data_IF_393336798673
#
_entry.id   IF_393336798673
#
_cell.length_a   1.000
_cell.length_b   1.000
_cell.length_c   1.000
_cell.angle_alpha   90.00
_cell.angle_beta   90.00
_cell.angle_gamma   90.00
#
_symmetry.space_group_name_H-M   'P 1'
#
loop_
_entity.id
_entity.type
_entity.pdbx_description
1 polymer ?
#
# COMPACT_ATOMS: atom_id res chain seq x y z
N UNK A 1 -19.52 -7.07 8.40
CA UNK A 1 -18.84 -5.93 7.81
C UNK A 1 -17.97 -5.88 8.48
N UNK A 2 -17.97 -5.32 10.06
CA UNK A 2 -16.72 -4.60 10.42
C UNK A 2 -15.60 -5.36 10.71
N UNK A 3 -15.66 -6.83 10.71
CA UNK A 3 -13.95 -7.63 10.99
C UNK A 3 -13.74 -7.41 8.65
N UNK A 4 -14.83 -6.89 8.38
CA UNK A 4 -14.04 -7.09 6.62
C UNK A 4 -13.43 -5.40 6.42
N UNK A 5 -13.99 -4.66 7.18
CA UNK A 5 -13.15 -3.19 7.17
C UNK A 5 -11.77 -3.56 7.79
N UNK A 6 -11.66 -4.01 8.61
CA UNK A 6 -10.20 -4.26 9.01
C UNK A 6 -9.06 -5.00 7.87
N UNK A 7 -10.13 -5.42 7.41
CA UNK A 7 -9.39 -6.91 6.41
C UNK A 7 -8.90 -5.64 5.23
N UNK A 8 -9.85 -4.72 4.69
CA UNK A 8 -9.88 -3.92 3.66
C UNK A 8 -8.62 -2.17 4.28
N UNK A 9 -9.19 -1.87 5.28
CA UNK A 9 -8.28 -1.33 6.00
C UNK A 9 -6.84 -1.37 6.06
N UNK A 10 -6.53 -2.73 6.34
CA UNK A 10 -4.67 -3.44 6.41
C UNK A 10 -4.97 -3.59 4.37
N UNK A 11 -5.24 -4.00 3.60
CA UNK A 11 -4.99 -3.37 2.07
C UNK A 11 -4.47 -2.20 2.11
N UNK A 12 -5.39 -1.25 2.07
CA UNK A 12 -5.79 0.32 2.46
C UNK A 12 -4.16 0.84 2.52
N UNK A 13 -4.07 0.35 3.71
CA UNK A 13 -2.99 0.85 4.15
C UNK A 13 -1.08 0.39 3.63
N UNK A 14 -1.60 -1.04 3.26
CA UNK A 14 -0.23 -1.73 2.41
C UNK A 14 -0.18 -0.95 1.24
N UNK A 15 -1.37 -0.37 0.48
CA UNK A 15 -1.52 0.05 -0.56
C UNK A 15 -0.54 1.26 -0.62
N UNK A 16 -0.80 1.92 0.28
CA UNK A 16 -0.71 3.61 1.03
C UNK A 16 1.26 3.55 1.11
N UNK A 17 1.24 2.15 2.24
CA UNK A 17 3.04 2.80 2.52
C UNK A 17 3.79 2.26 1.38
N UNK A 18 3.38 0.87 0.57
CA UNK A 18 4.23 0.54 -0.61
C UNK A 18 4.45 1.56 -2.02
N UNK A 19 2.90 2.40 -2.35
CA UNK A 19 3.07 3.25 -2.91
C UNK A 19 4.08 4.47 -2.59
N UNK A 20 4.05 5.14 -1.56
CA UNK A 20 4.45 6.00 -1.10
C UNK A 20 5.86 5.77 -1.49
N UNK A 21 6.53 4.33 -0.51
CA UNK A 21 7.91 4.07 -0.61
C UNK A 21 8.35 4.00 -2.17
N UNK A 22 7.61 3.45 -3.19
CA UNK A 22 8.17 3.35 -4.54
C UNK A 22 8.06 4.77 -5.15
N UNK A 23 6.79 5.59 -5.26
CA UNK A 23 7.04 6.79 -4.90
C UNK A 23 7.59 7.81 -5.03
N UNK A 24 8.50 7.91 -3.56
CA UNK A 24 9.89 8.92 -3.09
C UNK A 24 10.70 8.40 -3.94
N UNK A 25 10.88 6.81 -3.50
CA UNK A 25 12.12 6.56 -4.29
C UNK A 25 12.45 6.87 -5.84
N UNK A 26 11.68 6.98 -6.33
CA UNK A 26 11.24 7.52 -7.64
C UNK A 26 12.37 8.57 -7.98
N UNK A 27 12.01 9.27 -7.10
CA UNK A 27 11.94 11.17 -6.48
C UNK A 27 13.34 11.88 -6.19
N UNK A 28 13.40 10.91 -5.02
CA UNK A 28 14.74 11.33 -3.88
C UNK A 28 16.25 10.65 -4.85
N UNK A 29 15.97 9.78 -5.62
CA UNK A 29 16.98 8.72 -6.18
C UNK A 29 17.24 8.78 -7.66
N UNK A 30 17.04 9.85 -8.68
CA UNK A 30 17.11 9.56 -10.46
C UNK A 30 18.86 8.55 -10.17
N UNK A 31 19.43 8.43 -9.80
CA UNK A 31 20.68 7.33 -9.90
C UNK A 31 20.23 6.12 -9.88
N UNK A 32 19.07 5.43 -8.92
CA UNK A 32 18.87 4.40 -8.42
C UNK A 32 17.42 4.29 -9.65
N UNK A 33 16.55 5.42 -10.60
CA UNK A 33 15.75 5.28 -11.63
C UNK A 33 16.44 4.66 -12.96
N UNK A 34 15.87 2.91 -13.03
CA UNK A 34 15.80 1.71 -13.63
C UNK A 34 16.82 2.41 -15.10
N UNK A 35 16.63 3.47 -15.52
CA UNK A 35 16.94 3.56 -16.92
C UNK A 35 18.00 5.43 -17.38
N UNK A 36 19.18 5.16 -16.54
CA UNK A 36 19.93 6.23 -17.47
C UNK A 36 20.96 5.51 -17.99
N UNK A 37 19.93 5.51 -19.25
CA UNK A 37 21.31 5.08 -20.38
C UNK A 37 21.84 6.09 -20.93
N UNK A 38 23.31 5.82 -20.67
CA UNK A 38 23.91 7.13 -21.13
C UNK A 38 25.59 6.88 -20.46
N UNK A 39 26.10 5.07 -20.88
CA UNK A 39 27.47 5.38 -21.58
C UNK A 39 28.09 4.18 -21.67
N UNK A 40 28.57 3.71 -23.02
CA UNK A 40 28.76 1.99 -23.32
C UNK A 40 29.77 1.34 -22.78
N UNK A 41 29.75 1.14 -21.38
CA UNK A 41 30.36 -0.81 -21.22
C UNK A 41 30.08 -0.78 -19.34
N UNK A 42 29.72 0.32 -18.83
CA UNK A 42 29.07 0.18 -17.04
C UNK A 42 27.60 -0.58 -17.23
N UNK A 43 26.65 -0.56 -17.91
CA UNK A 43 25.40 -0.99 -18.08
C UNK A 43 24.44 -2.17 -17.39
N UNK A 44 25.26 -3.04 -17.06
CA UNK A 44 24.83 -4.60 -16.78
C UNK A 44 25.06 -4.66 -15.14
N UNK A 45 26.11 -3.93 -14.89
CA UNK A 45 26.01 -3.91 -13.07
C UNK A 45 24.82 -3.24 -12.37
N UNK A 46 25.26 -2.00 -12.94
CA UNK A 46 24.08 -0.72 -12.43
C UNK A 46 22.79 -1.06 -12.27
N UNK A 47 21.74 -1.86 -13.57
CA UNK A 47 20.80 -2.27 -13.68
C UNK A 47 20.32 -3.56 -13.28
N UNK A 48 21.19 -4.15 -12.98
CA UNK A 48 21.31 -5.73 -11.79
C UNK A 48 20.85 -4.74 -10.72
N UNK A 49 21.97 -4.15 -9.87
CA UNK A 49 21.73 -3.48 -8.53
C UNK A 49 20.57 -3.00 -8.03
N UNK A 50 20.12 -2.34 -9.09
CA UNK A 50 18.64 -1.46 -9.18
C UNK A 50 17.21 -2.52 -8.92
N UNK A 51 17.66 -3.57 -9.64
CA UNK A 51 16.36 -4.19 -9.81
C UNK A 51 16.66 -5.47 -8.38
N UNK A 52 17.85 -5.62 -8.13
CA UNK A 52 17.81 -6.14 -6.84
C UNK A 52 17.55 -5.17 -5.78
N UNK A 53 17.64 -3.96 -5.41
CA UNK A 53 17.17 -3.57 -4.21
C UNK A 53 15.50 -3.53 -4.13
N UNK A 54 14.42 -3.68 -5.07
CA UNK A 54 13.35 -3.81 -5.61
C UNK A 54 13.05 -5.35 -5.17
N UNK A 55 13.91 -6.49 -5.71
CA UNK A 55 13.73 -7.72 -5.37
C UNK A 55 13.97 -8.35 -4.10
N UNK A 56 14.81 -7.26 -3.93
CA UNK A 56 15.32 -7.77 -1.93
C UNK A 56 14.24 -7.39 -1.22
N UNK A 57 13.57 -6.00 -1.36
CA UNK A 57 12.37 -5.46 -0.61
C UNK A 57 11.36 -6.67 -0.85
N UNK A 58 10.75 -6.70 -2.16
CA UNK A 58 10.07 -7.89 -2.57
C UNK A 58 9.86 -9.47 -1.81
N UNK A 59 11.11 -9.48 -1.89
CA UNK A 59 11.26 -11.20 -0.62
C UNK A 59 11.07 -10.74 0.52
N UNK A 60 11.83 -9.58 0.81
CA UNK A 60 11.53 -9.35 2.71
C UNK A 60 10.32 -9.06 2.93
N UNK A 61 9.58 -8.91 2.00
CA UNK A 61 7.62 -8.31 2.21
C UNK A 61 6.77 -9.99 2.22
N UNK A 62 6.95 -10.78 1.26
CA UNK A 62 6.77 -12.11 1.06
C UNK A 62 6.99 -12.88 1.84
N UNK A 63 8.21 -12.94 2.34
CA UNK A 63 9.01 -14.22 3.46
C UNK A 63 8.25 -13.40 4.63
N UNK A 64 7.86 -12.15 4.99
CA UNK A 64 7.21 -11.97 6.35
C UNK A 64 5.74 -12.50 6.48
N UNK A 65 4.71 -11.93 5.20
CA UNK A 65 3.74 -12.36 5.39
C UNK A 65 3.07 -14.19 5.19
N UNK A 66 4.10 -14.42 4.41
CA UNK A 66 3.77 -15.95 4.15
C UNK A 66 4.70 -17.13 4.92
N UNK A 67 5.39 -16.51 5.69
CA UNK A 67 6.48 -17.96 5.86
C UNK A 67 5.78 -18.74 7.38
N UNK A 68 4.99 -17.63 7.89
CA UNK A 68 3.71 -18.62 9.21
C UNK A 68 2.75 -19.58 8.65
N UNK A 69 2.36 -18.96 7.31
CA UNK A 69 1.25 -19.22 6.62
C UNK A 69 2.27 -20.89 6.09
N UNK A 70 2.73 -20.49 5.48
CA UNK A 70 3.67 -21.65 4.50
C UNK A 70 4.07 -22.94 6.09
N UNK A 71 4.30 -22.46 6.77
CA UNK A 71 4.83 -23.56 7.84
C UNK A 71 3.71 -23.96 8.43
N UNK A 72 2.62 -23.49 8.43
CA UNK A 72 1.63 -23.72 9.04
C UNK A 72 0.99 -25.16 8.25
N UNK A 73 0.71 -24.56 6.80
CA UNK A 73 0.40 -25.45 5.41
C UNK A 73 0.90 -26.64 5.81
N UNK A 74 2.77 -26.80 6.34
CA UNK A 74 3.10 -27.62 5.93
C UNK A 74 3.31 -28.72 6.91
N UNK A 75 2.69 -28.00 8.44
CA UNK A 75 2.64 -29.25 9.68
C UNK A 75 1.28 -29.49 10.14
N UNK A 76 0.47 -29.06 9.00
CA UNK A 76 -1.16 -29.12 9.29
C UNK A 76 -1.85 -29.85 8.34
N UNK A 77 -0.92 -29.98 6.86
CA UNK A 77 -1.55 -30.16 5.38
C UNK A 77 -2.56 -29.72 5.47
N UNK A 78 -2.76 -28.56 5.41
CA UNK A 78 -4.20 -27.50 4.64
C UNK A 78 -3.41 -26.73 3.72
N UNK A 79 -4.72 -25.91 3.17
CA UNK A 79 -4.07 -25.60 1.48
C UNK A 79 -3.98 -24.43 1.79
N UNK A 80 -3.01 -23.61 0.85
CA UNK A 80 -2.47 -22.05 1.52
C UNK A 80 -4.03 -21.26 0.95
N UNK A 81 -4.74 -21.52 0.50
CA UNK A 81 -6.00 -21.27 0.30
C UNK A 81 -6.87 -20.55 0.91
N UNK A 82 -6.53 -21.46 2.42
CA UNK A 82 -7.67 -21.93 3.39
C UNK A 82 -7.32 -20.36 4.35
N UNK A 83 -5.74 -20.21 4.21
CA UNK A 83 -5.82 -18.60 4.48
C UNK A 83 -5.61 -17.33 3.92
N UNK A 84 -7.30 -17.55 2.96
CA UNK A 84 -7.24 -16.52 1.85
C UNK A 84 -6.34 -15.45 2.22
N UNK A 85 -6.22 -14.59 3.09
CA UNK A 85 -6.03 -13.33 3.45
C UNK A 85 -4.66 -13.20 3.02
N UNK A 86 -3.77 -14.04 3.26
CA UNK A 86 -2.46 -14.17 2.71
C UNK A 86 -1.75 -13.81 1.18
N UNK A 87 -2.71 -14.74 0.30
CA UNK A 87 -2.79 -14.53 -0.89
C UNK A 87 -3.06 -13.45 -1.64
N UNK A 88 -4.32 -12.50 -0.86
CA UNK A 88 -4.82 -11.15 -1.29
C UNK A 88 -3.64 -10.21 -1.13
N UNK A 89 -2.94 -10.14 0.22
CA UNK A 89 -1.90 -8.96 0.67
C UNK A 89 -0.65 -9.54 -0.88
N UNK A 90 -0.44 -10.88 -0.62
CA UNK A 90 0.45 -11.08 -1.55
C UNK A 90 0.37 -10.79 -3.10
N UNK A 91 -0.38 -10.50 -3.36
CA UNK A 91 -1.25 -10.15 -4.96
C UNK A 91 -1.60 -9.18 -4.68
N UNK A 92 -2.37 -8.00 -4.15
CA UNK A 92 -2.30 -7.01 -4.51
C UNK A 92 -0.49 -5.82 -4.09
N UNK A 93 0.52 -6.53 -3.28
CA UNK A 93 1.86 -6.30 -3.37
C UNK A 93 2.50 -6.16 -4.19
N UNK A 94 2.34 -7.75 -5.02
CA UNK A 94 3.49 -7.39 -6.27
C UNK A 94 2.63 -6.71 -7.29
N UNK A 95 0.76 -6.95 -7.93
CA UNK A 95 0.55 -5.68 -8.54
C UNK A 95 0.88 -4.17 -8.54
N UNK A 96 1.46 -3.86 -7.00
CA UNK A 96 1.59 -2.31 -6.45
C UNK A 96 3.66 -2.56 -7.49
N UNK A 97 3.94 -3.76 -6.95
CA UNK A 97 5.54 -3.77 -7.74
C UNK A 97 5.52 -3.21 -8.90
N UNK A 98 4.58 -4.46 -9.76
CA UNK A 98 4.97 -3.99 -11.25
C UNK A 98 4.12 -3.08 -11.66
N UNK A 99 2.91 -2.55 -10.67
CA UNK A 99 2.63 -1.17 -11.45
C UNK A 99 3.63 0.13 -11.70
N UNK A 100 4.39 0.35 -10.66
CA UNK A 100 5.73 1.24 -9.81
C UNK A 100 6.83 0.89 -10.92
N UNK A 101 6.85 -0.18 -11.27
CA UNK A 101 7.96 -0.60 -12.24
C UNK A 101 7.83 -0.77 -13.65
N UNK A 102 6.82 -1.01 -14.11
CA UNK A 102 6.73 -1.18 -15.12
C UNK A 102 6.26 0.50 -15.90
N UNK A 103 6.68 0.97 -16.69
CA UNK A 103 6.26 2.01 -17.73
C UNK A 103 7.30 3.78 -16.46
N UNK A 104 8.20 3.15 -15.85
CA UNK A 104 9.07 4.31 -15.32
C UNK A 104 10.44 4.94 -16.32
N UNK A 105 9.98 4.95 -17.53
CA UNK A 105 10.90 5.30 -18.51
C UNK A 105 10.61 6.55 -19.23
N UNK A 106 11.29 7.52 -18.88
CA UNK A 106 12.31 9.05 -18.95
C UNK A 106 11.58 9.87 -18.24
N UNK A 107 12.27 10.67 -17.34
CA UNK A 107 12.50 11.70 -17.45
C UNK A 107 13.82 12.13 -17.05
N UNK A 108 14.41 12.39 -17.91
CA UNK A 108 15.90 13.00 -17.91
C UNK A 108 15.71 14.23 -18.13
N UNK A 109 16.09 14.74 -16.96
CA UNK A 109 16.49 16.36 -16.76
C UNK A 109 16.72 16.79 -15.29
N UNK A 110 17.72 16.30 -14.42
CA UNK A 110 17.46 16.71 -13.16
C UNK A 110 17.73 18.35 -13.43
N UNK A 111 16.92 19.06 -12.99
CA UNK A 111 17.26 20.86 -12.66
C UNK A 111 18.29 20.44 -11.10
N UNK A 112 19.69 20.60 -11.56
CA UNK A 112 20.21 20.84 -10.37
C UNK A 112 20.46 21.68 -10.21
N UNK A 113 19.70 21.95 -9.09
CA UNK A 113 19.94 22.98 -8.27
C UNK A 113 21.45 23.41 -7.52
N UNK A 114 22.25 23.76 -8.54
CA UNK A 114 23.27 24.46 -7.86
C UNK A 114 23.10 25.28 -6.53
N UNK A 115 23.77 24.78 -5.27
CA UNK A 115 24.13 25.82 -3.94
C UNK A 115 24.19 26.69 -4.58
N UNK A 116 24.05 28.19 -4.60
CA UNK A 116 24.76 29.55 -4.41
C UNK A 116 25.41 29.66 -3.44
N UNK A 117 26.46 28.71 -3.36
CA UNK A 117 27.86 29.13 -2.56
C UNK A 117 28.28 30.96 -3.35
N UNK A 118 28.22 31.66 -2.07
CA UNK A 118 29.22 33.57 -2.86
C UNK A 118 30.31 33.17 -2.63
N UNK A 119 31.15 33.67 -3.40
CA UNK A 119 32.17 34.20 -3.29
C UNK A 119 32.07 35.33 -3.96
N UNK A 120 32.71 36.26 -3.15
CA UNK A 120 32.85 37.72 -3.39
C UNK A 120 34.11 37.74 -3.91
N UNK A 121 34.02 39.40 -4.87
CA UNK A 121 35.42 39.82 -5.72
C UNK A 121 35.16 39.44 -6.97
N UNK A 122 35.13 39.61 -8.11
CA UNK A 122 35.95 41.12 -8.02
C UNK A 122 35.02 41.39 -9.72
N UNK A 123 34.78 42.70 -10.14
CA UNK A 123 34.56 43.35 -11.68
C UNK A 123 35.43 42.89 -12.71
N UNK A 124 34.26 42.59 -14.19
CA UNK A 124 35.04 42.96 -14.99
C UNK A 124 34.97 41.54 -16.20
N UNK A 125 33.72 41.36 -16.68
CA UNK A 125 33.96 40.85 -18.04
C UNK A 125 32.07 41.15 -18.47
N UNK A 126 32.34 41.43 -19.71
CA UNK A 126 30.72 41.97 -20.47
C UNK A 126 29.74 40.51 -21.11
N UNK A 127 28.41 40.69 -20.76
CA UNK A 127 27.85 39.66 -20.73
C UNK A 127 27.39 39.62 -22.16
N UNK A 128 28.22 38.06 -23.32
CA UNK A 128 27.54 37.97 -24.28
C UNK A 128 26.12 37.02 -24.08
N UNK A 129 25.21 37.35 -25.53
CA UNK A 129 24.25 36.68 -25.55
C UNK A 129 24.51 35.46 -25.92
N UNK A 130 23.42 34.45 -25.18
CA UNK A 130 22.94 33.69 -25.69
C UNK A 130 22.00 33.21 -26.52
N UNK A 131 21.87 32.47 -27.54
CA UNK A 131 21.47 32.43 -28.94
C UNK A 131 20.10 31.38 -28.30
N UNK A 132 19.01 31.71 -29.39
CA UNK A 132 17.36 30.83 -28.77
C UNK A 132 17.18 29.44 -29.37
N UNK A 133 18.08 28.86 -28.36
CA UNK A 133 17.93 27.12 -28.21
C UNK A 133 16.38 26.79 -28.32
N UNK A 134 16.27 25.81 -29.60
CA UNK A 134 14.95 25.41 -30.03
C UNK A 134 14.20 24.48 -28.81
N UNK A 135 13.43 24.56 -28.46
CA UNK A 135 12.27 24.31 -27.70
C UNK A 135 12.23 22.62 -27.36
N UNK A 136 12.91 22.20 -27.15
CA UNK A 136 12.44 20.71 -26.96
C UNK A 136 11.06 20.06 -25.74
N UNK A 137 10.09 20.55 -26.12
CA UNK A 137 9.03 19.75 -25.41
C UNK A 137 8.78 19.00 -24.44
N UNK A 138 8.61 19.50 -23.20
CA UNK A 138 8.51 18.30 -22.03
C UNK A 138 6.99 18.08 -21.49
N UNK A 139 6.74 16.73 -22.57
CA UNK A 139 5.55 16.19 -22.81
C UNK A 139 4.60 15.43 -21.47
N UNK A 140 5.51 15.19 -20.39
CA UNK A 140 5.23 14.47 -19.63
C UNK A 140 5.16 14.63 -17.86
N UNK A 141 4.33 15.80 -17.25
CA UNK A 141 4.13 15.83 -16.20
C UNK A 141 3.92 14.37 -14.90
N UNK A 142 4.89 13.82 -14.02
CA UNK A 142 4.88 12.85 -13.35
C UNK A 142 3.34 11.82 -12.97
N UNK A 143 2.96 13.47 -12.56
CA UNK A 143 1.66 13.23 -11.85
C UNK A 143 0.67 12.81 -12.98
N UNK A 144 0.54 13.22 -14.56
CA UNK A 144 -0.27 12.53 -14.85
C UNK A 144 0.13 11.34 -15.36
N UNK A 145 1.05 10.37 -15.57
CA UNK A 145 1.76 9.43 -16.03
C UNK A 145 1.07 8.77 -14.76
N UNK A 146 1.15 9.01 -13.40
CA UNK A 146 0.44 8.48 -12.30
C UNK A 146 -0.93 8.03 -12.47
N UNK A 147 -1.55 9.24 -12.46
CA UNK A 147 -3.21 9.18 -13.34
C UNK A 147 -3.24 7.91 -14.21
N UNK A 148 -2.78 8.03 -15.06
CA UNK A 148 -2.78 7.04 -16.11
C UNK A 148 -2.55 5.66 -15.39
N UNK A 149 -1.49 5.28 -14.93
CA UNK A 149 -1.60 4.32 -14.23
C UNK A 149 -2.25 3.35 -13.17
N UNK A 150 -2.92 4.33 -12.63
CA UNK A 150 -4.42 4.40 -11.70
C UNK A 150 -5.42 4.09 -12.48
N UNK A 151 -6.16 4.70 -13.91
CA UNK A 151 -7.15 4.57 -14.48
C UNK A 151 -6.63 2.80 -14.91
N UNK A 152 -5.40 2.76 -15.83
CA UNK A 152 -5.33 1.47 -16.26
C UNK A 152 -4.98 0.51 -15.32
N UNK A 153 -4.95 0.42 -14.20
CA UNK A 153 -4.91 -0.31 -12.75
C UNK A 153 -6.62 -0.99 -12.18
N UNK A 154 -7.43 0.33 -12.28
CA UNK A 154 -9.42 -0.12 -12.42
C UNK A 154 -9.27 -0.87 -13.38
N UNK A 155 -9.17 -0.20 -14.76
CA UNK A 155 -9.90 -1.19 -15.97
C UNK A 155 -8.89 -2.20 -15.76
N UNK A 156 -7.91 -2.86 -15.67
CA UNK A 156 -7.71 -4.20 -15.51
C UNK A 156 -8.33 -4.92 -14.27
N UNK A 157 -8.52 -4.63 -13.33
CA UNK A 157 -9.41 -4.84 -12.14
C UNK A 157 -10.84 -5.19 -12.57
N UNK A 158 -11.46 -4.19 -13.25
CA UNK A 158 -12.71 -4.87 -13.99
C UNK A 158 -12.46 -5.75 -15.11
N UNK A 159 -11.61 -5.78 -15.92
CA UNK A 159 -11.58 -6.74 -16.37
C UNK A 159 -11.32 -8.41 -16.03
N UNK A 160 -10.40 -8.42 -15.28
CA UNK A 160 -10.19 -9.91 -14.44
C UNK A 160 -11.42 -9.81 -13.61
N UNK A 161 -12.39 -8.73 -12.82
CA UNK A 161 -13.75 -9.45 -12.42
C UNK A 161 -14.66 -9.47 -13.48
N UNK A 162 -14.85 -9.08 -14.39
CA UNK A 162 -15.93 -9.48 -15.79
C UNK A 162 -15.72 -10.74 -16.35
N UNK A 163 -13.76 -10.80 -16.49
CA UNK A 163 -13.59 -12.49 -17.55
C UNK A 163 -13.04 -13.36 -16.59
N UNK A 164 -13.84 -13.78 -15.95
CA UNK A 164 -13.73 -15.06 -15.29
C UNK A 164 -12.99 -16.36 -15.54
N UNK A 165 -12.42 -16.45 -16.78
CA UNK A 165 -11.43 -16.96 -17.86
C UNK A 165 -10.27 -16.80 -17.67
N UNK A 166 -9.88 -15.13 -17.27
CA UNK A 166 -8.83 -14.40 -17.00
C UNK A 166 -8.31 -14.90 -15.44
N UNK A 167 -9.46 -14.65 -14.30
CA UNK A 167 -9.24 -14.71 -12.99
C UNK A 167 -8.46 -16.41 -13.00
N UNK A 168 -8.82 -17.35 -13.63
CA UNK A 168 -9.39 -18.79 -13.34
C UNK A 168 -7.37 -18.82 -13.73
N UNK A 169 -6.84 -17.99 -15.11
CA UNK A 169 -5.43 -18.36 -15.34
C UNK A 169 -4.74 -17.44 -15.11
N UNK A 170 -4.87 -16.85 -14.29
CA UNK A 170 -3.80 -15.98 -13.15
C UNK A 170 -3.63 -16.45 -11.86
N UNK A 171 -4.59 -17.05 -11.34
CA UNK A 171 -4.68 -17.82 -9.97
C UNK A 171 -4.71 -19.46 -10.27
N UNK A 172 -5.21 -19.81 -11.11
CA UNK A 172 -4.91 -21.43 -11.44
C UNK A 172 -3.82 -21.61 -12.29
N UNK A 173 -2.95 -20.86 -12.99
CA UNK A 173 -2.20 -21.47 -14.04
C UNK A 173 -1.01 -22.09 -13.20
N UNK A 174 -0.94 -22.85 -14.16
CA UNK A 174 0.30 -24.43 -13.94
C UNK A 174 1.34 -23.89 -12.51
N UNK A 175 1.88 -22.92 -12.78
CA UNK A 175 3.02 -22.59 -11.51
C UNK A 175 2.46 -22.21 -10.07
N UNK A 176 1.48 -21.69 -9.93
CA UNK A 176 0.44 -20.92 -9.29
C UNK A 176 -0.27 -22.18 -8.63
N UNK A 177 -0.91 -22.93 -9.14
CA UNK A 177 -1.36 -24.32 -8.48
C UNK A 177 -0.67 -25.53 -7.74
N UNK A 178 0.42 -25.34 -8.66
CA UNK A 178 1.99 -26.24 -7.47
C UNK A 178 2.36 -25.34 -6.45
N UNK A 179 2.26 -24.16 -6.01
CA UNK A 179 2.48 -23.76 -5.18
C UNK A 179 1.23 -23.43 -3.82
N UNK A 180 0.02 -23.51 -4.64
CA UNK A 180 -1.11 -23.08 -4.09
C UNK A 180 -2.17 -24.29 -3.52
N UNK A 181 -1.30 -25.58 -4.07
CA UNK A 181 -2.01 -26.94 -4.13
C UNK A 181 -0.52 -27.90 -3.41
N UNK A 182 -0.77 -28.22 -2.36
CA UNK A 182 0.16 -29.49 -2.23
C UNK A 182 -0.78 -30.74 -2.32
N UNK A 183 -0.30 -31.10 -3.46
CA UNK A 183 -1.23 -32.38 -4.37
C UNK A 183 -1.45 -33.42 -3.37
N UNK A 184 -2.32 -33.59 -2.42
CA UNK A 184 -2.16 -35.20 -1.76
C UNK A 184 -3.51 -35.81 -1.58
N UNK A 185 -4.05 -37.17 -1.33
CA UNK A 185 -5.60 -37.63 -1.22
C UNK A 185 -6.00 -37.55 0.03
N UNK A 186 -6.94 -37.43 -0.12
CA UNK A 186 -8.00 -36.59 1.46
C UNK A 186 -8.25 -38.21 2.76
N UNK A 187 -8.08 -37.27 4.05
CA UNK A 187 -9.59 -38.45 4.75
C UNK A 187 -10.20 -36.87 5.54
N UNK A 188 -10.96 -36.01 4.96
CA UNK A 188 -11.78 -35.28 5.29
C UNK A 188 -13.08 -35.66 4.67
N UNK A 189 -14.24 -35.87 5.76
CA UNK A 189 -15.60 -36.42 5.58
C UNK A 189 -16.51 -35.51 4.68
N UNK A 190 -15.98 -34.38 4.97
CA UNK A 190 -16.84 -32.67 4.20
C UNK A 190 -16.81 -32.68 2.63
N UNK A 191 -15.63 -33.76 2.07
CA UNK A 191 -15.39 -33.11 0.73
C UNK A 191 -16.34 -33.79 -0.23
N UNK A 192 -17.56 -34.76 -0.08
CA UNK A 192 -18.18 -35.55 -0.94
C UNK A 192 -19.12 -35.05 -1.62
N UNK A 193 -19.37 -33.53 -2.38
CA UNK A 193 -20.23 -32.99 -2.97
C UNK A 193 -19.31 -31.89 -3.59
N UNK A 194 -19.73 -31.85 -5.38
CA UNK A 194 -18.81 -31.12 -6.10
C UNK A 194 -17.45 -31.64 -6.04
N UNK A 195 -16.87 -31.15 -7.09
CA UNK A 195 -15.72 -31.18 -7.40
C UNK A 195 -14.99 -29.50 -6.49
N UNK A 196 -14.22 -29.94 -6.06
CA UNK A 196 -13.53 -29.37 -4.68
C UNK A 196 -13.15 -28.46 -5.65
N UNK A 197 -12.09 -28.41 -6.47
CA UNK A 197 -11.81 -27.53 -7.40
C UNK A 197 -12.01 -26.00 -7.79
N UNK A 198 -13.42 -26.43 -7.91
CA UNK A 198 -14.42 -25.38 -8.71
C UNK A 198 -14.85 -24.70 -7.32
N UNK A 199 -15.15 -25.31 -6.34
CA UNK A 199 -15.91 -24.67 -5.19
C UNK A 199 -14.90 -23.72 -4.76
N UNK A 200 -13.37 -24.01 -4.35
CA UNK A 200 -12.26 -23.23 -4.10
C UNK A 200 -12.10 -21.92 -5.01
N UNK A 201 -12.25 -22.23 -6.35
CA UNK A 201 -12.41 -21.20 -6.82
C UNK A 201 -13.50 -20.15 -7.31
N UNK A 202 -14.43 -20.37 -6.75
CA UNK A 202 -15.30 -19.69 -6.75
C UNK A 202 -15.50 -18.73 -5.07
N UNK A 203 -14.89 -19.54 -4.41
CA UNK A 203 -14.56 -19.30 -2.88
C UNK A 203 -13.64 -18.36 -3.18
N UNK A 204 -12.56 -18.39 -3.66
CA UNK A 204 -11.59 -17.68 -3.83
C UNK A 204 -12.41 -16.25 -4.46
N UNK A 205 -12.80 -16.39 -5.99
CA UNK A 205 -12.86 -15.26 -6.40
C UNK A 205 -14.05 -14.76 -5.91
N UNK A 206 -14.87 -15.07 -4.89
CA UNK A 206 -15.72 -14.33 -3.90
C UNK A 206 -14.75 -13.58 -2.91
N UNK A 207 -13.78 -13.90 -2.52
CA UNK A 207 -13.27 -13.74 -1.13
C UNK A 207 -12.01 -12.26 -2.36
N UNK A 208 -11.59 -12.37 -3.02
CA UNK A 208 -11.00 -11.21 -3.79
C UNK A 208 -11.59 -10.00 -4.37
N UNK A 209 -12.96 -10.49 -5.01
CA UNK A 209 -13.74 -9.37 -5.56
C UNK A 209 -14.19 -8.56 -4.09
N UNK A 210 -14.32 -9.06 -3.09
CA UNK A 210 -14.92 -7.66 -1.73
C UNK A 210 -13.85 -6.83 -2.14
N UNK A 211 -12.34 -7.06 -1.98
CA UNK A 211 -11.56 -5.64 -1.60
C UNK A 211 -10.70 -5.38 -2.88
N UNK A 212 -11.24 -5.64 -3.62
CA UNK A 212 -10.90 -5.21 -5.33
C UNK A 212 -10.63 -3.85 -5.37
N UNK A 213 -10.73 -2.98 -4.55
CA UNK A 213 -10.46 -1.33 -4.59
C UNK A 213 -9.72 -0.89 -3.67
N UNK A 214 -9.61 -1.77 -2.57
CA UNK A 214 -9.27 -1.10 -1.44
C UNK A 214 -7.75 -0.68 -1.06
N UNK A 215 -6.82 -1.76 -2.23
CA UNK A 215 -5.27 -1.50 -2.59
C UNK A 215 -5.30 -0.17 -3.52
N UNK A 216 -6.52 0.12 -4.42
CA UNK A 216 -6.28 1.59 -5.24
C UNK A 216 -6.24 2.53 -4.42
N UNK A 217 -7.50 2.81 -3.59
CA UNK A 217 -7.97 3.79 -2.74
C UNK A 217 -6.61 4.03 -1.78
N UNK A 218 -5.86 3.50 -1.27
CA UNK A 218 -4.90 3.34 -0.26
C UNK A 218 -3.89 4.48 -1.24
N UNK A 219 -3.19 3.19 -2.61
CA UNK A 219 -2.53 4.46 -3.11
C UNK A 219 -3.31 5.65 -4.01
N UNK A 220 -3.86 5.86 -4.05
CA UNK A 220 -5.29 7.37 -4.55
C UNK A 220 -4.88 8.07 -3.18
N UNK A 221 -5.36 8.01 -1.88
CA UNK A 221 -4.83 8.71 -1.13
C UNK A 221 -3.63 9.29 -0.91
N UNK A 222 -2.65 8.32 -1.22
CA UNK A 222 -1.08 8.96 -0.74
C UNK A 222 -0.79 9.55 -1.79
N UNK A 223 -1.19 9.88 -3.09
CA UNK A 223 -0.81 10.07 -4.27
C UNK A 223 -1.61 11.64 -3.46
N UNK A 224 -2.92 11.43 -3.06
CA UNK A 224 -3.29 12.99 -2.94
C UNK A 224 -2.58 13.29 -1.62
N UNK A 225 -2.10 12.65 -1.33
CA UNK A 225 -1.30 13.33 -0.03
C UNK A 225 -0.12 14.09 -0.29
N UNK A 226 0.79 13.09 -1.15
CA UNK A 226 1.87 14.02 -1.40
C UNK A 226 1.61 15.10 -2.29
N UNK A 227 0.46 15.10 -3.55
CA UNK A 227 0.14 16.48 -4.34
C UNK A 227 -0.07 17.43 -3.13
N UNK A 228 -0.95 17.79 -1.94
CA UNK A 228 -1.49 18.45 -1.42
C UNK A 228 0.00 18.82 -0.03
N UNK A 229 0.79 18.15 -0.11
CA UNK A 229 2.44 18.42 0.21
C UNK A 229 2.88 19.53 -1.13
N UNK A 230 2.78 18.97 -1.96
CA UNK A 230 3.30 19.47 -3.40
C UNK A 230 2.94 20.79 -3.12
N UNK A 231 1.83 21.33 -2.96
CA UNK A 231 1.13 22.47 -2.72
C UNK A 231 1.35 23.57 -1.97
N UNK A 232 1.95 22.83 -1.17
CA UNK A 232 2.43 23.02 0.80
C UNK A 232 1.07 24.07 1.24
N UNK A 233 -0.32 23.05 0.94
CA UNK A 233 -1.10 22.87 2.17
C UNK A 233 -1.19 22.07 3.15
N UNK A 234 -0.12 21.34 2.81
CA UNK A 234 0.31 19.82 4.32
C UNK A 234 1.27 20.51 4.75
N UNK A 235 1.91 20.55 6.41
CA UNK A 235 2.89 20.48 6.58
C UNK A 235 3.10 20.06 7.90
N UNK A 236 3.49 18.63 7.61
CA UNK A 236 3.55 17.66 8.71
C UNK A 236 5.04 17.74 9.84
N UNK A 237 5.66 18.94 9.27
CA UNK A 237 7.29 18.80 9.95
C UNK A 237 7.00 19.51 11.39
N UNK A 238 6.05 20.08 11.84
CA UNK A 238 5.52 20.74 13.15
C UNK A 238 4.70 19.86 13.80
N UNK A 239 4.89 19.68 14.94
CA UNK A 239 3.98 18.52 16.08
C UNK A 239 2.97 19.65 16.68
N UNK A 240 1.81 20.28 15.80
CA UNK A 240 1.23 20.89 16.02
C UNK A 240 0.04 20.38 15.85
N UNK A 241 -1.45 21.23 15.67
CA UNK A 241 -2.50 20.54 14.48
C UNK A 241 -2.23 20.37 13.08
N UNK A 242 -3.19 19.43 13.01
CA UNK A 242 -3.34 19.74 11.57
C UNK A 242 -2.87 21.17 10.54
N UNK A 243 -2.10 21.99 10.45
CA UNK A 243 -1.81 23.25 10.56
C UNK A 243 -1.09 23.29 8.73
N UNK A 244 -2.31 23.78 8.43
CA UNK A 244 -1.75 24.01 6.69
C UNK A 244 -0.61 24.93 6.07
N UNK A 245 -0.41 25.78 7.44
CA UNK A 245 -0.01 26.84 7.40
C UNK A 245 0.66 27.75 8.60
N UNK A 246 2.01 27.63 8.93
CA UNK A 246 2.93 28.38 9.64
C UNK A 246 2.84 29.41 9.93
N UNK A 247 2.67 30.34 10.84
CA UNK A 247 2.31 31.62 10.85
C UNK A 247 3.30 32.69 10.19
N UNK A 248 4.55 32.27 10.15
CA UNK A 248 5.50 33.69 9.94
C UNK A 248 6.16 33.23 8.42
N UNK A 249 5.61 31.83 7.62
CA UNK A 249 5.82 31.41 6.36
C UNK A 249 4.47 32.13 5.66
N UNK A 250 3.36 32.19 5.96
CA UNK A 250 2.05 33.13 4.98
C UNK A 250 2.45 34.22 4.73
N UNK A 251 3.14 35.28 5.28
CA UNK A 251 3.53 36.66 4.93
C UNK A 251 4.64 37.01 3.35
N UNK A 252 5.42 36.03 3.62
CA UNK A 252 6.29 35.75 2.47
C UNK A 252 5.64 34.66 1.34
N UNK A 253 5.10 33.45 1.97
CA UNK A 253 4.88 32.50 0.58
C UNK A 253 3.43 33.45 -0.07
N UNK A 254 2.54 33.54 0.41
CA UNK A 254 1.27 34.12 -0.12
C UNK A 254 1.49 34.95 -1.44
N UNK A 255 3.02 35.73 -1.52
CA UNK A 255 3.01 36.51 -2.53
C UNK A 255 4.28 36.23 -3.48
N UNK A 256 5.00 34.90 -3.05
CA UNK A 256 5.43 33.54 -4.25
C UNK A 256 4.37 32.71 -4.83
N UNK A 257 3.45 32.37 -3.86
CA UNK A 257 2.13 31.21 -4.36
C UNK A 257 1.57 31.73 -5.57
N UNK A 258 0.95 33.59 -5.54
CA UNK A 258 0.26 33.94 -6.41
C UNK A 258 1.08 34.24 -7.66
N UNK A 259 2.14 34.18 -8.02
CA UNK A 259 3.40 34.21 -9.15
C UNK A 259 3.82 32.79 -9.37
N UNK A 260 3.63 32.01 -8.67
CA UNK A 260 4.52 30.65 -9.57
C UNK A 260 3.29 29.81 -9.66
N UNK A 261 2.12 29.66 -9.52
CA UNK A 261 0.80 28.53 -9.41
C UNK A 261 0.27 29.01 -10.95
N UNK A 262 0.41 30.55 -10.99
CA UNK A 262 -1.10 31.12 -12.17
C UNK A 262 0.52 30.61 -13.37
N UNK A 263 1.61 31.00 -13.49
CA UNK A 263 2.33 30.95 -14.10
C UNK A 263 2.79 29.47 -15.02
N UNK A 264 3.22 28.98 -14.51
CA UNK A 264 3.33 27.59 -14.95
C UNK A 264 2.15 26.38 -15.12
N UNK A 265 1.49 26.68 -14.53
CA UNK A 265 -0.12 25.68 -14.87
C UNK A 265 -0.74 26.34 -16.55
N UNK A 266 -0.98 27.37 -15.99
CA UNK A 266 -1.44 28.34 -17.53
C UNK A 266 -0.21 28.09 -19.01
N UNK A 267 1.10 27.95 -18.57
CA UNK A 267 1.70 27.94 -19.87
C UNK A 267 1.75 26.32 -20.10
N UNK A 268 1.48 25.29 -19.48
CA UNK A 268 1.65 23.98 -19.68
C UNK A 268 -0.41 23.24 -20.22
N UNK A 269 -1.50 24.15 -20.03
CA UNK A 269 -2.40 23.73 -20.22
C UNK A 269 -3.25 25.01 -21.82
N UNK A 270 -2.49 25.36 -22.23
CA UNK A 270 -2.81 26.77 -23.09
C UNK A 270 -3.34 26.39 -24.20
N UNK A 271 -3.24 24.80 -24.53
CA UNK A 271 -3.66 24.15 -25.58
C UNK A 271 -5.36 23.30 -25.82
N UNK A 272 -5.40 23.41 -24.15
CA UNK A 272 -7.14 22.67 -24.10
C UNK A 272 -8.00 23.44 -23.54
N UNK A 273 -9.00 24.01 -24.41
CA UNK A 273 -9.53 25.13 -23.61
C UNK A 273 -10.83 24.51 -22.11
N UNK A 274 -10.93 23.49 -22.13
CA UNK A 274 -11.99 23.02 -21.29
C UNK A 274 -11.08 23.24 -19.89
N UNK A 275 -9.56 22.45 -19.91
CA UNK A 275 -8.87 22.26 -18.47
C UNK A 275 -8.55 23.74 -18.19
N UNK A 276 -8.89 24.81 -19.13
CA UNK A 276 -8.37 26.23 -18.41
C UNK A 276 -9.36 27.05 -17.36
N UNK A 277 -10.66 26.40 -18.36
CA UNK A 277 -11.68 26.88 -17.20
C UNK A 277 -11.87 26.01 -16.20
N UNK A 278 -11.76 25.20 -15.83
CA UNK A 278 -11.45 23.75 -14.67
C UNK A 278 -9.94 24.59 -13.76
N UNK A 279 -9.14 24.98 -14.31
CA UNK A 279 -8.10 25.45 -13.52
C UNK A 279 -8.01 26.87 -12.88
N UNK A 280 -9.06 27.86 -13.84
CA UNK A 280 -9.39 29.14 -13.78
C UNK A 280 -10.12 29.04 -12.51
N UNK A 281 -11.28 27.92 -11.90
CA UNK A 281 -12.74 27.68 -10.90
C UNK A 281 -11.27 27.02 -9.76
N UNK A 282 -10.55 26.60 -9.61
CA UNK A 282 -9.64 25.48 -8.79
C UNK A 282 -9.09 27.01 -8.25
N UNK A 283 -8.05 28.09 -8.95
CA UNK A 283 -7.26 28.80 -8.55
C UNK A 283 -8.64 30.02 -7.69
N UNK A 284 -9.62 30.08 -8.27
CA UNK A 284 -10.45 30.96 -7.48
C UNK A 284 -10.78 30.45 -6.31
N UNK A 285 -11.63 28.90 -6.27
CA UNK A 285 -11.48 28.28 -4.77
C UNK A 285 -10.05 28.56 -4.38
N UNK A 286 -9.08 27.87 -4.47
CA UNK A 286 -7.89 27.90 -3.23
C UNK A 286 -7.19 29.02 -2.98
N UNK A 287 -7.53 29.93 -3.84
CA UNK A 287 -7.36 31.25 -3.39
C UNK A 287 -8.44 31.59 -2.19
N UNK A 288 -9.62 31.63 -2.02
CA UNK A 288 -10.90 31.64 -0.86
C UNK A 288 -10.16 30.98 0.43
N UNK A 289 -10.14 29.49 0.06
CA UNK A 289 -9.53 28.50 0.92
C UNK A 289 -8.45 29.15 1.93
N UNK A 290 -7.32 30.22 1.18
CA UNK A 290 -5.98 30.70 1.94
C UNK A 290 -6.22 32.01 2.29
N UNK A 291 -7.43 32.37 3.04
CA UNK A 291 -8.15 33.14 4.18
C UNK A 291 -7.32 32.35 5.31
N UNK A 292 -6.94 33.57 6.25
CA UNK A 292 -6.13 32.54 7.42
C UNK A 292 -7.49 31.91 8.61
N UNK A 293 -8.59 32.72 8.09
CA UNK A 293 -10.03 32.27 9.59
C UNK A 293 -10.02 31.34 8.61
N UNK A 294 -10.23 30.48 7.65
CA UNK A 294 -10.61 29.07 7.10
C UNK A 294 -9.68 28.51 7.39
N UNK A 295 -8.21 28.42 7.33
CA UNK A 295 -6.97 27.59 7.59
C UNK A 295 -7.27 27.62 9.24
N UNK A 296 -7.45 27.95 10.05
CA UNK A 296 -7.76 27.48 11.58
C UNK A 296 -9.37 27.00 11.86
N UNK A 297 -10.21 26.82 11.09
CA UNK A 297 -11.45 26.29 10.67
C UNK A 297 -11.47 24.83 10.44
N UNK A 298 -9.72 24.75 9.54
CA UNK A 298 -10.26 23.10 8.77
C UNK A 298 -9.26 21.91 9.61
N UNK A 299 -9.36 21.74 10.71
CA UNK A 299 -8.89 21.07 11.84
C UNK A 299 -10.63 20.49 11.99
N UNK A 300 -11.52 21.39 12.42
CA UNK A 300 -12.55 21.46 13.38
C UNK A 300 -13.54 20.60 11.75
N UNK A 301 -13.39 21.97 10.90
CA UNK A 301 -14.36 21.10 9.78
C UNK A 301 -13.85 19.23 9.12
N UNK A 302 -12.79 18.90 9.40
CA UNK A 302 -12.23 17.40 8.83
C UNK A 302 -12.45 16.80 9.83
N UNK A 303 -12.66 17.42 11.52
CA UNK A 303 -13.53 16.39 12.25
C UNK A 303 -14.95 15.95 11.90
N UNK A 304 -15.53 17.16 11.98
CA UNK A 304 -16.88 16.97 12.01
C UNK A 304 -17.33 16.71 10.62
N UNK A 305 -16.76 16.38 9.40
CA UNK A 305 -16.56 15.13 8.35
C UNK A 305 -16.73 14.37 8.58
N UNK A 306 -15.02 13.94 9.22
CA UNK A 306 -14.79 12.49 9.56
C UNK A 306 -15.76 11.90 10.41
N UNK A 307 -16.23 12.49 11.49
CA UNK A 307 -17.02 12.03 12.65
C UNK A 307 -18.48 11.59 11.71
N UNK A 308 -18.93 12.76 10.88
CA UNK A 308 -20.25 12.39 10.27
C UNK A 308 -19.95 11.43 9.23
N UNK A 309 -18.69 10.72 8.75
CA UNK A 309 -18.13 9.76 8.01
C UNK A 309 -18.45 9.05 8.63
N UNK A 310 -17.97 8.40 9.86
CA UNK A 310 -18.05 7.16 10.79
C UNK A 310 -19.81 6.76 10.80
N UNK A 311 -20.38 8.03 11.36
CA UNK A 311 -21.67 7.90 11.65
C UNK A 311 -22.30 7.43 10.60
N UNK A 312 -22.21 7.78 9.33
CA UNK A 312 -23.43 7.86 8.19
C UNK A 312 -22.27 6.07 8.18
N UNK A 313 -21.32 5.68 8.41
CA UNK A 313 -20.87 4.20 8.16
C UNK A 313 -21.69 3.54 8.80
N UNK A 314 -21.77 3.74 10.31
CA UNK A 314 -22.82 3.15 11.17
C UNK A 314 -23.98 2.70 10.78
N UNK A 315 -24.73 3.89 10.61
CA UNK A 315 -26.09 3.86 9.92
C UNK A 315 -26.31 3.48 8.46
N UNK A 316 -25.35 3.19 7.72
CA UNK A 316 -25.12 2.51 6.07
C UNK A 316 -25.60 1.00 6.69
N UNK A 317 -24.44 0.92 7.65
CA UNK A 317 -24.46 -0.70 7.90
C UNK A 317 -25.58 -1.40 8.63
N UNK A 318 -26.22 -0.73 9.01
CA UNK A 318 -27.35 -0.76 9.89
C UNK A 318 -28.29 -1.15 9.10
N UNK A 319 -28.45 -0.03 8.19
CA UNK A 319 -30.04 -0.26 7.38
C UNK A 319 -29.95 -1.12 6.31
N UNK A 320 -28.35 -1.70 5.85
CA UNK A 320 -28.08 -3.07 4.69
C UNK A 320 -28.59 -4.14 5.80
N UNK A 321 -30.10 -4.75 5.66
CA UNK A 321 -29.98 -5.95 6.24
C UNK A 321 -29.63 -6.87 5.43
N UNK A 322 -29.86 -6.75 3.77
CA UNK A 322 -29.55 -7.58 2.96
C UNK A 322 -27.69 -7.64 3.05
N UNK A 323 -27.47 -8.84 3.38
CA UNK A 323 -25.65 -8.99 3.14
C UNK A 323 -25.06 -9.10 1.71
N UNK A 324 -25.86 -9.37 0.54
CA UNK A 324 -25.09 -9.22 -0.25
C UNK A 324 -24.97 -8.34 -1.34
N UNK A 325 -25.97 -7.49 -1.19
CA UNK A 325 -25.61 -6.21 -1.76
C UNK A 325 -24.59 -5.27 -1.16
N UNK A 326 -24.68 -5.23 0.67
CA UNK A 326 -24.23 -5.22 1.41
C UNK A 326 -22.80 -5.32 1.32
N UNK A 327 -22.00 -6.50 0.73
CA UNK A 327 -21.00 -6.92 0.62
C UNK A 327 -20.46 -6.73 -0.77
N UNK A 328 -21.12 -6.35 -1.99
CA UNK A 328 -20.79 -5.79 -3.13
C UNK A 328 -20.51 -4.38 -3.35
N UNK A 329 -21.31 -3.50 -2.22
CA UNK A 329 -21.55 -1.92 -1.85
C UNK A 329 -20.05 -1.54 -1.33
N UNK A 330 -19.48 -2.42 0.11
CA UNK A 330 -18.60 -2.72 0.74
C UNK A 330 -17.05 -2.60 -0.44
N UNK A 331 -17.21 -3.19 -1.46
CA UNK A 331 -15.84 -3.27 -2.44
C UNK A 331 -15.74 -1.95 -3.09
N UNK A 332 -16.46 -0.97 -2.98
CA UNK A 332 -16.42 0.40 -3.75
C UNK A 332 -16.14 1.43 -2.39
N UNK A 333 -16.81 1.42 -1.45
CA UNK A 333 -17.28 2.32 -0.62
C UNK A 333 -16.34 2.10 0.51
N UNK A 334 -15.17 0.90 1.42
CA UNK A 334 -14.23 0.93 1.87
C UNK A 334 -13.38 1.60 2.62
N UNK A 335 -13.30 3.00 1.37
CA UNK A 335 -12.95 3.57 2.19
C UNK A 335 -12.87 4.38 2.47
N UNK A 336 -14.62 4.82 2.50
CA UNK A 336 -15.14 5.81 3.14
C UNK A 336 -15.28 5.87 4.90
N UNK A 337 -15.19 4.60 5.73
CA UNK A 337 -14.50 4.80 6.91
C UNK A 337 -13.33 5.34 7.50
N UNK A 338 -12.21 4.45 6.60
CA UNK A 338 -10.97 4.35 6.73
C UNK A 338 -10.47 5.61 6.43
N UNK A 339 -10.53 6.49 5.54
CA UNK A 339 -10.75 8.16 5.52
C UNK A 339 -10.90 9.10 6.96
N UNK A 340 -12.70 8.62 7.15
CA UNK A 340 -12.93 9.07 8.49
C UNK A 340 -12.46 8.96 9.51
N UNK A 341 -11.91 7.85 9.65
CA UNK A 341 -10.54 7.14 11.03
C UNK A 341 -9.63 8.43 10.76
N UNK A 342 -9.12 8.40 9.74
CA UNK A 342 -7.82 9.10 9.32
C UNK A 342 -7.70 10.67 9.31
N UNK A 343 -8.90 11.08 9.06
CA UNK A 343 -9.17 12.52 9.51
C UNK A 343 -9.65 13.00 11.27
N UNK A 344 -10.15 12.16 11.64
CA UNK A 344 -10.16 12.68 13.18
C UNK A 344 -9.14 12.41 13.70
N UNK A 345 -8.83 11.13 13.40
CA UNK A 345 -6.93 10.81 13.71
C UNK A 345 -6.09 12.23 13.80
N UNK A 346 -6.07 12.64 12.83
CA UNK A 346 -5.13 13.52 12.53
C UNK A 346 -5.36 15.28 12.21
N UNK A 347 -6.98 15.44 12.51
CA UNK A 347 -7.09 16.71 12.70
C UNK A 347 -6.58 17.73 13.95
N UNK A 348 -6.34 16.93 15.15
CA UNK A 348 -5.79 17.52 16.45
C UNK A 348 -4.78 17.53 17.07
N UNK A 349 -3.60 17.89 17.18
CA UNK A 349 -2.45 17.44 17.93
C UNK A 349 -2.36 16.58 18.75
N UNK A 350 -3.41 16.84 19.86
CA UNK A 350 -3.50 15.59 20.72
C UNK A 350 -3.81 14.30 20.05
N UNK A 351 -4.64 14.11 19.43
CA UNK A 351 -4.53 12.86 18.88
C UNK A 351 -4.00 12.57 18.07
N UNK A 352 -2.98 13.11 17.37
CA UNK A 352 -1.69 13.17 16.42
C UNK A 352 -0.96 12.92 17.05
N UNK A 353 -0.41 13.30 18.37
CA UNK A 353 0.72 12.87 18.88
C UNK A 353 0.31 11.57 20.15
N UNK A 354 -0.38 11.64 20.85
CA UNK A 354 -0.79 10.08 21.18
C UNK A 354 -1.18 9.18 20.79
N UNK A 355 -0.45 7.81 20.90
CA UNK A 355 -1.07 6.50 20.83
C UNK A 355 -1.03 5.62 21.97
N UNK A 356 -1.92 4.58 22.20
CA UNK A 356 -1.70 3.76 22.84
C UNK A 356 -0.57 2.75 22.76
N UNK A 357 0.27 2.79 23.65
CA UNK A 357 1.63 1.61 23.62
C UNK A 357 1.22 0.16 23.48
N UNK A 358 -0.15 -0.30 24.35
CA UNK A 358 -0.75 -1.47 24.01
C UNK A 358 -1.02 -1.87 22.68
N UNK A 359 -1.97 -0.72 22.10
CA UNK A 359 -2.52 -1.14 20.51
C UNK A 359 -1.63 -1.17 19.96
N UNK A 360 -0.24 -0.02 19.58
CA UNK A 360 1.13 -0.56 18.94
C UNK A 360 1.57 -1.91 18.87
N UNK A 361 1.81 -2.05 19.81
CA UNK A 361 2.14 -3.29 20.16
C UNK A 361 1.35 -4.89 19.70
N UNK A 362 0.03 -4.75 20.23
CA UNK A 362 -1.23 -5.55 20.00
C UNK A 362 -0.93 -5.64 18.01
N UNK A 363 -0.63 -4.18 17.48
CA UNK A 363 -0.89 -4.35 15.91
C UNK A 363 0.30 -5.10 15.41
N UNK A 364 1.48 -4.87 16.07
CA UNK A 364 2.67 -5.12 15.58
C UNK A 364 2.94 -7.19 15.47
N UNK A 365 2.05 -7.51 15.96
CA UNK A 365 1.70 -8.76 16.09
C UNK A 365 0.39 -9.56 15.60
N UNK A 366 0.03 -8.57 15.21
CA UNK A 366 -1.87 -8.64 14.09
C UNK A 366 -1.80 -9.99 13.55
N UNK A 367 -0.81 -10.01 12.51
CA UNK A 367 -0.78 -11.19 11.79
C UNK A 367 -0.56 -12.65 12.29
N UNK A 368 0.02 -12.90 13.10
CA UNK A 368 0.13 -14.09 13.75
C UNK A 368 -1.08 -14.12 14.34
N UNK A 369 -1.60 -13.50 14.92
CA UNK A 369 -3.30 -13.08 16.11
C UNK A 369 -4.25 -13.36 14.78
N UNK A 370 -4.23 -12.78 13.65
CA UNK A 370 -5.06 -13.45 12.68
C UNK A 370 -5.03 -14.51 12.15
N UNK A 371 -3.64 -14.95 11.97
CA UNK A 371 -3.78 -16.75 11.42
C UNK A 371 -3.83 -17.57 12.76
N UNK A 372 -3.40 -17.43 14.09
CA UNK A 372 -3.24 -17.73 14.89
C UNK A 372 -4.28 -18.43 15.11
N UNK A 373 -5.29 -17.42 15.37
CA UNK A 373 -6.90 -17.46 15.91
C UNK A 373 -7.77 -18.77 15.49
N UNK A 374 -7.74 -19.29 13.85
CA UNK A 374 -8.02 -20.44 13.66
C UNK A 374 -7.66 -21.88 14.12
N UNK A 375 -6.76 -21.66 15.09
CA UNK A 375 -6.02 -23.21 15.32
C UNK A 375 -5.84 -23.17 16.69
N UNK A 376 -5.24 -21.83 17.57
CA UNK A 376 -5.75 -22.20 18.94
C UNK A 376 -6.85 -21.66 19.62
N UNK A 377 -7.83 -20.60 18.87
CA UNK A 377 -8.78 -20.58 19.80
C UNK A 377 -10.20 -21.45 19.03
N UNK A 378 -10.52 -21.40 17.74
CA UNK A 378 -11.42 -22.29 16.80
C UNK A 378 -10.12 -24.13 16.64
N UNK A 379 -11.11 -24.93 17.37
CA UNK A 379 -10.68 -26.03 17.31
C UNK A 379 -11.05 -26.48 16.10
N UNK A 380 -10.16 -27.51 15.10
CA UNK A 380 -10.78 -27.71 13.52
C UNK A 380 -11.84 -27.70 12.91
N UNK A 381 -13.08 -27.92 13.90
CA UNK A 381 -13.98 -27.92 12.89
C UNK A 381 -14.64 -26.19 12.80
N UNK A 382 -14.09 -25.30 13.44
CA UNK A 382 -14.50 -23.98 13.85
C UNK A 382 -16.02 -23.63 14.90
N UNK A 383 -16.20 -24.77 15.19
CA UNK A 383 -17.62 -24.63 16.25
C UNK A 383 -17.00 -25.02 17.48
N UNK A 384 -16.07 -25.89 17.78
CA UNK A 384 -15.23 -25.86 19.26
C UNK A 384 -14.80 -25.21 19.39
N UNK A 385 -14.80 -24.73 20.53
CA UNK A 385 -13.69 -23.48 21.92
C UNK A 385 -13.11 -24.37 22.80
N UNK A 386 -12.10 -24.05 22.88
CA UNK A 386 -11.09 -24.43 23.63
C UNK A 386 -11.29 -24.74 24.98
N UNK A 387 -11.58 -25.55 25.47
CA UNK A 387 -11.60 -25.41 26.65
C UNK A 387 -10.75 -26.38 27.58
N UNK A 388 -10.01 -25.55 28.64
CA UNK A 388 -8.63 -26.29 29.42
C UNK A 388 -9.00 -26.37 30.94
N UNK A 389 -10.49 -25.64 31.01
CA UNK A 389 -10.45 -25.50 32.72
C UNK A 389 -12.39 -26.09 32.50
N UNK A 390 -12.90 -26.97 32.68
CA UNK A 390 -14.69 -27.29 32.32
C UNK A 390 -15.17 -26.60 33.40
N UNK A 391 -16.39 -26.50 33.73
CA UNK A 391 -17.22 -25.53 34.06
C UNK A 391 -17.09 -23.93 34.49
N UNK A 392 -16.39 -23.35 33.95
CA UNK A 392 -15.61 -21.91 34.36
C UNK A 392 -15.33 -21.54 32.84
N UNK A 393 -16.20 -21.02 32.28
CA UNK A 393 -16.69 -20.52 31.15
C UNK A 393 -15.64 -18.66 31.14
N UNK A 394 -15.94 -18.33 31.94
CA UNK A 394 -14.69 -16.57 31.80
C UNK A 394 -13.21 -16.83 32.13
N UNK A 395 -12.81 -18.13 33.15
CA UNK A 395 -11.60 -18.00 33.52
C UNK A 395 -11.01 -18.73 31.90
N UNK A 396 -11.82 -19.40 31.27
CA UNK A 396 -11.03 -20.30 30.63
C UNK A 396 -10.87 -19.28 29.28
N UNK A 397 -11.66 -18.46 29.03
CA UNK A 397 -11.90 -17.29 28.05
C UNK A 397 -10.73 -16.14 28.68
N UNK A 398 -10.39 -15.83 29.60
CA UNK A 398 -9.01 -15.03 29.62
C UNK A 398 -8.03 -16.16 29.53
N UNK A 399 -7.78 -16.76 30.15
CA UNK A 399 -6.55 -18.23 29.91
C UNK A 399 -6.37 -18.56 28.43
N UNK A 400 -7.43 -18.94 27.67
CA UNK A 400 -6.76 -19.22 26.60
C UNK A 400 -6.50 -17.94 25.33
N UNK A 401 -7.19 -16.87 25.99
CA UNK A 401 -6.41 -15.85 25.43
C UNK A 401 -5.62 -15.19 25.57
N UNK A 402 -4.83 -15.41 26.98
CA UNK A 402 -3.58 -15.35 27.20
C UNK A 402 -2.57 -16.26 26.92
N UNK A 403 -2.74 -17.10 26.74
CA UNK A 403 -2.00 -18.48 26.07
C UNK A 403 -1.78 -18.07 24.33
N UNK A 404 -3.32 -17.70 24.23
CA UNK A 404 -2.96 -17.54 22.25
C UNK A 404 -2.12 -15.86 22.07
N UNK A 405 -2.58 -15.02 23.10
CA UNK A 405 -1.31 -13.69 22.75
C UNK A 405 0.11 -14.02 23.13
N UNK A 406 0.27 -14.58 23.83
CA UNK A 406 1.84 -15.34 24.21
C UNK A 406 2.24 -16.30 23.30
N UNK A 407 1.46 -17.15 22.80
CA UNK A 407 1.87 -17.95 21.85
C UNK A 407 2.34 -17.09 19.84
N UNK A 408 1.10 -16.35 19.41
CA UNK A 408 1.55 -15.30 18.73
C UNK A 408 2.68 -14.29 19.21
N UNK A 409 2.89 -13.82 20.07
CA UNK A 409 4.24 -12.77 20.66
C UNK A 409 5.82 -13.80 20.25
N UNK A 410 5.80 -14.99 20.69
CA UNK A 410 7.09 -15.65 20.30
C UNK A 410 6.56 -16.26 19.04
N UNK A 411 5.92 -16.70 18.03
CA UNK A 411 6.35 -16.84 17.14
C UNK A 411 6.46 -15.44 16.37
N UNK A 412 6.19 -13.84 16.65
CA UNK A 412 6.15 -13.12 15.96
C UNK A 412 7.94 -12.63 16.44
N UNK A 413 8.40 -12.88 17.61
CA UNK A 413 9.96 -13.10 17.57
C UNK A 413 11.05 -13.97 16.42
N UNK A 414 10.10 -15.05 16.78
CA UNK A 414 10.98 -16.13 16.15
C UNK A 414 10.99 -16.10 14.59
N UNK A 415 9.87 -15.83 13.71
CA UNK A 415 9.83 -15.06 11.96
C UNK A 415 11.00 -14.10 12.59
N UNK A 416 10.72 -13.35 13.06
CA UNK A 416 11.62 -11.91 13.03
C UNK A 416 13.39 -11.89 12.85
N UNK A 417 13.57 -13.44 13.79
CA UNK A 417 14.99 -13.78 14.06
C UNK A 417 15.15 -14.11 12.84
N UNK A 418 14.20 -15.33 12.14
CA UNK A 418 14.52 -16.53 11.33
C UNK A 418 14.71 -15.19 10.35
N UNK A 419 14.02 -13.77 9.88
CA UNK A 419 13.85 -13.45 8.69
C UNK A 419 15.23 -12.91 8.19
N UNK A 420 15.79 -12.84 9.97
CA UNK A 420 17.46 -12.09 9.26
C UNK A 420 18.47 -13.26 8.86
N UNK A 421 18.17 -14.53 9.18
CA UNK A 421 19.02 -15.48 8.33
C UNK A 421 18.42 -16.04 7.20
N UNK A 422 17.68 -15.78 6.73
CA UNK A 422 17.22 -16.35 5.56
C UNK A 422 17.17 -15.05 4.69
N UNK A 423 17.03 -13.96 4.54
CA UNK A 423 17.02 -12.76 3.92
C UNK A 423 18.25 -11.91 4.41
N UNK A 424 19.21 -12.34 3.75
CA UNK A 424 20.57 -11.39 4.34
C UNK A 424 20.63 -10.16 3.65
N UNK A 425 20.96 -9.33 4.33
CA UNK A 425 21.56 -8.20 3.82
C UNK A 425 22.48 -7.99 2.88
N UNK A 426 23.18 -9.06 2.01
CA UNK A 426 24.06 -9.11 1.40
C UNK A 426 23.65 -10.00 -0.19
N UNK A 427 24.03 -9.43 -1.33
CA UNK A 427 23.59 -10.05 -2.64
C UNK A 427 24.07 -11.32 -2.74
N UNK A 428 25.13 -11.49 -2.83
CA UNK A 428 26.02 -13.00 -3.07
C UNK A 428 25.52 -13.80 -1.72
N UNK A 429 25.09 -13.50 -0.66
CA UNK A 429 24.99 -14.63 0.42
C UNK A 429 23.30 -14.95 0.28
N UNK A 430 22.66 -14.01 -0.31
CA UNK A 430 21.21 -14.41 -0.40
C UNK A 430 21.12 -15.15 -1.88
N UNK A 431 21.28 -14.88 -2.96
CA UNK A 431 21.59 -15.62 -3.80
C UNK A 431 21.88 -16.92 -3.62
N UNK A 432 23.10 -17.36 -3.09
CA UNK A 432 23.78 -18.62 -2.86
C UNK A 432 23.03 -19.74 -1.65
N UNK A 433 21.97 -18.65 -0.63
CA UNK A 433 21.07 -18.96 0.21
C UNK A 433 19.49 -19.46 -0.32
N UNK A 434 19.33 -18.85 -1.29
CA UNK A 434 18.44 -19.55 -2.03
C UNK A 434 18.52 -20.63 -3.17
N UNK A 435 19.48 -20.59 -3.67
CA UNK A 435 19.94 -21.50 -4.00
C UNK A 435 20.33 -22.90 -3.23
N UNK A 436 20.74 -22.73 -2.55
CA UNK A 436 20.90 -23.68 -1.77
C UNK A 436 19.27 -24.42 -1.20
N UNK A 437 18.77 -23.35 -0.38
CA UNK A 437 17.18 -23.62 -0.06
C UNK A 437 16.37 -24.15 -1.88
N UNK A 438 16.47 -24.14 -2.46
CA UNK A 438 16.44 -24.66 -3.55
C UNK A 438 16.31 -25.52 -4.34
N UNK A 439 17.71 -25.87 -3.75
CA UNK A 439 18.24 -26.85 -4.39
C UNK A 439 17.94 -28.31 -3.38
N UNK A 440 18.12 -27.56 -2.00
CA UNK A 440 17.72 -28.73 -0.38
C UNK A 440 15.80 -28.96 -0.48
N UNK A 441 15.03 -27.95 -1.05
CA UNK A 441 13.56 -27.97 -1.08
C UNK A 441 13.41 -29.47 -2.99
N UNK A 442 14.16 -29.17 -3.58
CA UNK A 442 14.38 -30.05 -5.04
C UNK A 442 14.61 -31.26 -4.61
N UNK A 443 15.77 -31.37 -3.55
CA UNK A 443 16.45 -32.61 -3.25
C UNK A 443 15.38 -33.50 -2.57
N UNK A 444 14.65 -32.67 -1.36
CA UNK A 444 13.67 -32.84 -0.69
C UNK A 444 12.35 -33.73 -1.57
N UNK A 445 11.80 -33.40 -2.90
CA UNK A 445 11.07 -33.72 -3.48
C UNK A 445 11.19 -34.54 -4.55
N UNK A 446 12.53 -34.99 -4.53
CA UNK A 446 12.76 -36.40 -5.24
C UNK A 446 13.14 -37.07 -4.49
N UNK A 447 13.35 -37.37 -2.76
CA UNK A 447 13.46 -38.41 -2.49
C UNK A 447 12.19 -38.86 -2.52
N UNK A 448 11.88 -40.51 -2.85
CA UNK A 448 10.83 -41.09 -2.92
C UNK A 448 9.99 -41.03 -1.08
#
# INVERSE_FOLDING_TARGET
MWARVCVSSYLFLSGFGHFVYFWRQSIENPRNSVFRSSNSNRNGFSFVQSWWSILKRYLDVMFRMNFFVAALCFVMDVDYLFYYFMPLISFWFTVIVILMTVGSCKSASTVSIVPTELPMTAPDEMPSQPSPTIGKMQFFNPYIMMMFKFALLIVLIEIVYRVHPLFHSIFYGWFIRKFFKLDKPEPNVFKAAESTDVLAERFWFYRWSLDRYATVWGMLFAFCCDWLRHVNLMDDSTCSDLVLFNRESSLIQAEKCHQLSAKSVLKSLSGVSCLSTVCRNFSKIFGKISEPYIIRMFPTCATIFGLGGLILTIVFTMILRNRELGMELHAYFCFFPIISYILVRNSFGFLRTRHSIFFAWFGDISLELFIGQYHIWLANNTHGVLALIPNCRMLNLILTTLIFVCVCHEIHQLTSRLHTYIVPKTFQALMCRSFALCFLLLFLTFIP
#
